data_IF_103572600486
#
_entry.id   IF_103572600486
#
_cell.length_a   1.000
_cell.length_b   1.000
_cell.length_c   1.000
_cell.angle_alpha   90.00
_cell.angle_beta   90.00
_cell.angle_gamma   90.00
#
_symmetry.space_group_name_H-M   'P 1'
#
loop_
_entity.id
_entity.type
_entity.pdbx_description
1 polymer ?
#
# COMPACT_ATOMS: atom_id res chain seq x y z
N UNK A 1 21.54 -16.45 7.74
CA UNK A 1 21.51 -16.24 9.37
C UNK A 1 20.92 -14.96 9.42
N UNK A 2 20.06 -14.19 9.18
CA UNK A 2 19.91 -12.86 10.47
C UNK A 2 19.14 -13.76 11.13
N UNK A 3 19.63 -13.25 12.65
CA UNK A 3 19.31 -13.49 13.86
C UNK A 3 17.67 -13.19 13.84
N UNK A 4 17.12 -14.33 14.74
CA UNK A 4 16.13 -14.08 16.14
C UNK A 4 16.14 -13.45 16.73
N UNK A 5 15.59 -12.41 16.62
CA UNK A 5 15.26 -11.59 17.94
C UNK A 5 14.80 -10.03 17.88
N UNK A 6 13.48 -9.80 17.42
CA UNK A 6 12.29 -9.33 17.74
C UNK A 6 11.30 -9.03 16.33
N UNK A 7 10.15 -9.04 16.44
CA UNK A 7 9.16 -9.11 15.32
C UNK A 7 9.13 -7.53 15.38
N UNK A 8 9.24 -7.35 13.88
CA UNK A 8 8.79 -6.09 13.25
C UNK A 8 8.02 -5.55 13.43
N UNK A 9 7.54 -4.62 14.63
CA UNK A 9 6.16 -4.14 14.69
C UNK A 9 6.00 -2.96 13.86
N UNK A 10 4.78 -3.46 13.47
CA UNK A 10 4.22 -1.96 12.83
C UNK A 10 4.01 -0.86 13.40
N UNK A 11 4.37 0.72 13.22
CA UNK A 11 3.56 1.72 13.78
C UNK A 11 2.17 1.67 14.21
N UNK A 12 1.58 1.24 15.44
CA UNK A 12 0.14 1.95 15.36
C UNK A 12 -0.65 3.02 14.29
N UNK A 13 -1.78 2.82 14.84
CA UNK A 13 -2.40 4.25 14.10
C UNK A 13 -2.03 5.53 14.35
N UNK A 14 -2.00 5.45 16.37
CA UNK A 14 -1.96 6.58 17.06
C UNK A 14 -0.22 6.96 17.06
N UNK A 15 0.65 6.09 17.21
CA UNK A 15 2.29 6.61 16.45
C UNK A 15 2.40 7.41 15.14
N UNK A 16 1.49 6.55 13.95
CA UNK A 16 1.72 7.36 12.82
C UNK A 16 0.98 8.69 12.76
N UNK A 17 0.11 8.70 13.46
CA UNK A 17 -0.92 10.24 13.59
C UNK A 17 -0.04 10.87 14.27
N UNK A 18 0.56 10.69 15.56
CA UNK A 18 1.69 11.84 15.84
C UNK A 18 3.09 12.17 15.18
N UNK A 19 3.58 11.22 14.61
CA UNK A 19 4.63 11.05 13.15
C UNK A 19 4.35 11.95 12.05
N UNK A 20 3.08 11.96 12.02
CA UNK A 20 2.26 12.45 10.58
C UNK A 20 2.10 14.01 11.01
N UNK A 21 1.48 14.77 12.41
CA UNK A 21 1.96 15.66 12.91
C UNK A 21 3.17 16.55 12.64
N UNK A 22 4.10 15.96 12.98
CA UNK A 22 5.45 16.32 13.36
C UNK A 22 5.96 16.62 11.60
N UNK A 23 5.48 15.76 9.99
CA UNK A 23 5.60 15.77 9.31
C UNK A 23 4.85 17.36 9.07
N UNK A 24 3.73 17.20 9.08
CA UNK A 24 3.04 18.25 8.47
C UNK A 24 2.97 19.75 9.54
N UNK A 25 3.74 19.39 10.45
CA UNK A 25 4.06 21.08 11.08
C UNK A 25 5.36 21.58 11.22
N UNK A 26 6.09 21.22 9.64
CA UNK A 26 6.95 21.62 9.07
C UNK A 26 6.67 21.82 7.51
N UNK A 27 7.92 22.69 7.29
CA UNK A 27 7.82 23.09 5.96
C UNK A 27 8.22 22.45 4.78
N UNK A 28 7.71 21.61 4.14
CA UNK A 28 8.05 20.51 3.21
C UNK A 28 7.23 20.21 2.27
N UNK A 29 8.00 19.07 1.20
CA UNK A 29 6.98 18.93 0.33
C UNK A 29 5.49 18.58 0.75
N UNK A 30 5.25 17.68 1.16
CA UNK A 30 3.75 17.11 1.92
C UNK A 30 2.88 18.71 2.06
N UNK A 31 3.50 18.96 2.84
CA UNK A 31 2.66 20.12 4.14
C UNK A 31 2.53 21.47 2.74
N UNK A 32 3.18 21.25 1.50
CA UNK A 32 3.07 21.99 0.58
C UNK A 32 1.55 21.95 -0.15
N UNK A 33 1.92 20.74 -0.94
CA UNK A 33 0.28 19.56 -1.29
C UNK A 33 -0.78 19.76 -0.45
N UNK A 34 -0.62 19.47 0.73
CA UNK A 34 -1.85 19.28 1.22
C UNK A 34 -2.63 20.80 1.54
N UNK A 35 -1.58 21.83 1.67
CA UNK A 35 -2.09 23.21 2.10
C UNK A 35 -2.51 24.01 0.48
N UNK A 36 -2.32 23.20 -0.53
CA UNK A 36 -3.02 23.69 -1.90
C UNK A 36 -4.58 22.46 -1.58
N UNK A 37 -4.80 21.79 -1.18
CA UNK A 37 -6.15 20.66 -1.42
C UNK A 37 -6.67 21.48 -0.48
N UNK A 38 -6.36 21.44 0.69
CA UNK A 38 -7.20 21.69 1.96
C UNK A 38 -7.37 22.92 2.23
N UNK A 39 -6.59 24.08 1.78
CA UNK A 39 -7.12 25.39 2.15
C UNK A 39 -6.43 26.02 3.21
N UNK A 40 -6.00 25.18 3.98
CA UNK A 40 -5.83 25.62 5.39
C UNK A 40 -4.60 24.81 5.92
N UNK A 41 -4.25 24.67 7.14
CA UNK A 41 -2.75 24.28 7.83
C UNK A 41 -3.25 22.84 7.77
N UNK A 42 -2.36 22.05 6.98
CA UNK A 42 -2.67 20.51 6.87
C UNK A 42 -2.31 19.75 8.36
N UNK A 43 -1.75 20.14 9.28
CA UNK A 43 -1.43 19.25 10.62
C UNK A 43 -2.57 19.38 11.31
N UNK A 44 -3.95 20.24 10.98
CA UNK A 44 -4.77 20.29 11.81
C UNK A 44 -5.68 19.33 10.89
N UNK A 45 -5.65 18.56 10.10
CA UNK A 45 -6.20 17.53 8.77
C UNK A 45 -5.83 16.22 8.99
N UNK A 46 -4.41 16.15 10.39
CA UNK A 46 -3.74 14.77 9.80
C UNK A 46 -4.68 13.09 10.02
N UNK A 47 -5.81 13.19 10.45
CA UNK A 47 -7.17 12.28 10.78
C UNK A 47 -7.47 11.93 8.73
N UNK A 48 -7.99 12.95 8.11
CA UNK A 48 -7.82 13.04 7.15
C UNK A 48 -6.84 12.59 5.80
N UNK A 49 -5.72 13.40 6.12
CA UNK A 49 -4.24 12.82 5.33
C UNK A 49 -3.74 11.41 5.56
N UNK A 50 -3.98 10.85 7.02
CA UNK A 50 -3.86 9.24 7.31
C UNK A 50 -5.13 8.51 6.10
N UNK A 51 -6.31 9.02 6.44
CA UNK A 51 -7.32 8.31 5.67
C UNK A 51 -7.29 8.41 4.14
N UNK A 52 -6.95 9.40 3.76
CA UNK A 52 -6.37 9.31 2.29
C UNK A 52 -4.90 8.54 1.51
N UNK A 53 -4.38 8.61 2.39
CA UNK A 53 -2.81 8.04 2.52
C UNK A 53 -3.28 6.44 2.91
N UNK A 54 -4.09 5.90 3.22
CA UNK A 54 -4.78 4.32 3.67
C UNK A 54 -5.53 4.41 2.40
N UNK A 55 -6.08 5.06 1.75
CA UNK A 55 -7.39 4.30 0.54
C UNK A 55 -6.08 4.80 -1.16
N UNK A 56 -5.23 5.29 -0.97
CA UNK A 56 -4.20 5.48 -1.83
C UNK A 56 -2.97 4.25 -1.43
N UNK A 57 -2.52 3.83 -0.18
CA UNK A 57 -2.26 2.31 0.03
C UNK A 57 -2.38 1.11 -0.77
N UNK A 58 -3.90 1.10 -0.43
CA UNK A 58 -5.03 0.24 -0.62
C UNK A 58 -4.90 -0.15 -1.88
N UNK A 59 -5.19 0.99 -2.97
CA UNK A 59 -5.58 0.99 -3.97
C UNK A 59 -4.21 0.55 -4.93
N UNK A 60 -3.52 1.24 -4.46
CA UNK A 60 -1.63 1.49 -5.58
C UNK A 60 -0.50 0.50 -4.79
N UNK A 61 -1.10 -0.27 -3.47
CA UNK A 61 0.44 -0.06 -2.64
C UNK A 61 1.46 0.66 -3.29
N UNK A 62 2.01 1.69 -3.19
CA UNK A 62 2.17 2.54 -4.16
C UNK A 62 3.27 2.50 -5.41
N UNK A 63 2.56 1.24 -5.84
CA UNK A 63 3.87 0.23 -6.89
C UNK A 63 3.91 1.05 -8.03
N UNK A 64 4.58 1.56 -8.75
CA UNK A 64 4.96 2.58 -10.12
C UNK A 64 3.70 2.58 -10.87
N UNK A 65 3.58 1.54 -10.86
CA UNK A 65 2.56 1.22 -12.66
C UNK A 65 0.96 1.42 -12.19
N UNK A 66 0.70 1.40 -10.77
CA UNK A 66 -0.55 1.50 -9.73
C UNK A 66 -0.63 2.99 -9.76
N UNK A 67 0.31 4.03 -9.02
CA UNK A 67 0.67 5.22 -9.37
C UNK A 67 0.48 5.94 -10.29
N UNK A 68 0.72 5.09 -11.90
CA UNK A 68 0.77 6.32 -13.20
C UNK A 68 -0.51 5.87 -13.59
N UNK A 69 -1.35 4.53 -13.54
CA UNK A 69 -2.46 4.07 -13.80
C UNK A 69 -3.52 4.99 -12.94
N UNK A 70 -3.31 5.60 -12.09
CA UNK A 70 -3.65 6.38 -10.93
C UNK A 70 -3.98 7.78 -11.66
N UNK A 71 -3.06 8.34 -11.07
CA UNK A 71 -2.84 9.35 -12.34
C UNK A 71 -3.13 9.26 -13.67
N UNK A 72 -3.05 8.77 -14.74
CA UNK A 72 -3.80 8.18 -16.20
C UNK A 72 -5.76 8.54 -15.67
N UNK A 73 -6.09 7.92 -14.81
CA UNK A 73 -7.03 7.84 -14.39
C UNK A 73 -7.96 9.05 -14.25
N UNK A 74 -6.92 10.16 -13.18
CA UNK A 74 -7.26 11.48 -13.02
C UNK A 74 -7.32 12.40 -13.72
N UNK A 75 -6.27 12.31 -14.91
CA UNK A 75 -6.00 13.07 -15.81
C UNK A 75 -7.60 13.33 -16.85
N UNK A 76 -8.56 12.20 -16.98
CA UNK A 76 -9.45 12.26 -17.24
C UNK A 76 -10.45 13.45 -16.46
N UNK A 77 -10.44 13.59 -15.45
CA UNK A 77 -11.75 14.15 -14.81
C UNK A 77 -11.25 15.42 -15.37
N UNK A 78 -12.56 17.13 -14.79
CA UNK A 78 -12.55 18.19 -14.96
C UNK A 78 -12.18 18.57 -13.66
N UNK A 79 -10.95 19.81 -13.93
CA UNK A 79 -10.91 20.53 -13.15
C UNK A 79 -11.67 21.60 -12.67
N UNK A 80 -11.44 21.88 -11.31
CA UNK A 80 -10.08 21.25 -10.15
C UNK A 80 -9.93 19.72 -9.57
N UNK A 81 -10.75 18.94 -10.42
CA UNK A 81 -10.83 17.39 -9.78
C UNK A 81 -9.51 16.90 -9.97
N UNK A 82 -8.92 17.36 -11.32
CA UNK A 82 -7.84 16.45 -11.44
C UNK A 82 -6.17 16.94 -10.95
N UNK A 83 -6.31 18.63 -10.78
CA UNK A 83 -5.41 19.25 -10.12
C UNK A 83 -5.19 19.12 -8.59
N UNK A 84 -6.67 18.64 -8.21
CA UNK A 84 -6.60 18.62 -6.67
C UNK A 84 -6.18 17.29 -6.15
N UNK A 85 -7.09 15.85 -7.14
CA UNK A 85 -5.81 14.41 -7.17
C UNK A 85 -4.64 14.24 -7.21
N UNK A 86 -4.06 15.07 -8.12
CA UNK A 86 -2.85 14.90 -8.72
C UNK A 86 -1.60 15.80 -6.73
N UNK A 87 -1.97 16.62 -6.34
CA UNK A 87 -1.60 17.08 -5.39
C UNK A 87 -1.87 15.99 -4.00
N UNK A 88 -3.42 15.60 -3.80
CA UNK A 88 -3.28 14.53 -2.99
C UNK A 88 -2.55 13.21 -2.61
N UNK A 89 -2.60 12.55 -4.11
CA UNK A 89 -1.43 11.72 -4.84
C UNK A 89 0.14 12.11 -4.40
N UNK A 90 0.68 13.01 -4.75
CA UNK A 90 2.06 13.55 -4.56
C UNK A 90 2.25 13.94 -2.87
N UNK A 91 1.16 14.49 -2.22
CA UNK A 91 0.99 14.71 -0.61
C UNK A 91 1.43 13.27 -0.03
N UNK A 92 0.76 12.85 -0.63
CA UNK A 92 0.42 11.52 0.28
C UNK A 92 1.63 10.95 -0.36
N UNK A 93 2.25 10.61 -1.28
CA UNK A 93 3.68 9.94 -1.93
C UNK A 93 4.89 10.62 -1.18
N UNK A 94 5.12 11.85 -0.59
CA UNK A 94 5.67 12.79 0.18
C UNK A 94 5.62 12.02 1.52
N UNK A 95 4.45 12.15 2.11
CA UNK A 95 4.10 11.80 3.42
C UNK A 95 4.82 9.78 3.76
N UNK A 96 4.42 9.43 2.91
CA UNK A 96 5.24 8.06 3.14
C UNK A 96 6.11 7.95 2.86
N UNK A 97 7.25 8.57 2.41
CA UNK A 97 8.35 8.88 1.93
C UNK A 97 9.31 9.34 3.83
N UNK A 98 8.50 10.18 3.96
CA UNK A 98 9.02 10.88 4.92
C UNK A 98 8.67 9.72 6.69
N UNK A 99 7.20 9.34 6.31
CA UNK A 99 7.08 8.35 7.48
C UNK A 99 8.25 7.36 7.66
N UNK A 100 8.70 6.41 6.14
CA UNK A 100 9.58 5.27 6.10
C UNK A 100 11.06 6.22 6.28
N UNK A 101 11.42 7.09 6.45
CA UNK A 101 12.88 8.07 6.66
C UNK A 101 12.77 8.28 8.29
N UNK A 102 12.00 8.37 9.02
CA UNK A 102 11.61 8.73 10.51
C UNK A 102 11.65 6.89 11.11
N UNK A 103 10.89 6.07 10.63
CA UNK A 103 10.66 4.77 11.06
C UNK A 103 11.57 3.77 10.36
N UNK A 104 13.19 3.68 11.38
CA UNK A 104 14.30 2.68 10.55
C UNK A 104 13.33 1.66 10.90
N UNK A 105 12.38 1.28 11.62
CA UNK A 105 11.63 0.23 11.44
C UNK A 105 10.18 0.37 10.63
N UNK A 106 9.73 -0.87 10.15
CA UNK A 106 8.24 -0.90 9.44
C UNK A 106 7.03 -0.06 9.56
N UNK A 107 6.70 1.10 9.08
CA UNK A 107 6.30 1.66 9.33
C UNK A 107 4.44 1.50 9.21
N UNK A 108 4.28 -0.02 8.75
CA UNK A 108 2.61 0.06 8.43
C UNK A 108 2.69 -1.63 8.15
N UNK A 109 1.61 -2.17 8.74
CA UNK A 109 1.10 -3.67 8.07
C UNK A 109 1.59 -3.81 6.43
N UNK A 110 1.17 -2.91 5.97
CA UNK A 110 1.46 -2.66 4.42
C UNK A 110 3.26 -3.04 4.01
N UNK A 111 3.70 -2.10 4.76
CA UNK A 111 5.55 -2.47 4.47
C UNK A 111 5.54 -3.93 4.82
N UNK A 112 5.40 -4.13 6.42
CA UNK A 112 5.66 -6.26 5.96
C UNK A 112 5.36 -6.41 5.27
N UNK A 113 4.33 -6.58 4.59
CA UNK A 113 3.42 -7.74 3.71
C UNK A 113 4.06 -7.04 2.38
N UNK A 114 4.62 -5.94 1.88
CA UNK A 114 5.76 -5.54 1.10
C UNK A 114 7.04 -6.17 1.18
N UNK A 115 7.61 -6.00 2.14
CA UNK A 115 9.17 -6.79 2.41
C UNK A 115 8.89 -8.32 2.13
N UNK A 116 7.83 -8.99 3.29
CA UNK A 116 7.35 -10.10 2.68
C UNK A 116 6.87 -10.60 1.11
N UNK A 117 6.46 -10.03 0.60
CA UNK A 117 6.29 -10.17 -0.87
C UNK A 117 7.69 -10.04 -1.59
N UNK A 118 8.55 -9.19 -1.44
CA UNK A 118 9.54 -9.47 -1.68
C UNK A 118 10.62 -10.33 -1.52
N UNK A 119 10.56 -10.68 -0.59
CA UNK A 119 11.24 -11.92 0.57
C UNK A 119 10.99 -12.92 -0.45
N UNK A 120 9.62 -13.09 -0.67
CA UNK A 120 9.40 -14.88 -1.39
C UNK A 120 9.79 -14.38 -3.38
N UNK A 121 9.72 -13.19 -3.03
CA UNK A 121 9.84 -12.89 -4.42
C UNK A 121 11.77 -13.44 -5.30
N UNK A 122 12.40 -12.60 -4.10
CA UNK A 122 13.92 -12.43 -3.85
C UNK A 122 13.98 -14.02 -3.47
N UNK A 123 13.77 -14.63 -2.81
CA UNK A 123 13.97 -16.35 -3.22
C UNK A 123 13.73 -17.28 -4.06
N UNK A 124 12.88 -17.03 -5.03
CA UNK A 124 12.24 -17.59 -5.97
C UNK A 124 11.01 -18.94 -4.83
N UNK A 125 10.33 -18.01 -3.86
CA UNK A 125 9.77 -18.72 -3.16
C UNK A 125 10.50 -19.78 -2.10
N UNK A 126 11.32 -19.92 -1.60
CA UNK A 126 12.30 -20.84 -0.91
C UNK A 126 11.68 -20.40 0.48
N UNK A 127 12.12 -19.46 0.76
CA UNK A 127 11.34 -19.01 2.12
C UNK A 127 9.99 -18.68 2.41
N UNK A 128 9.14 -18.82 1.81
CA UNK A 128 7.95 -19.24 2.06
C UNK A 128 7.85 -20.99 2.09
N UNK A 129 8.48 -21.57 1.61
CA UNK A 129 8.39 -22.86 1.76
C UNK A 129 9.12 -23.44 3.23
N UNK A 130 10.05 -22.37 3.26
CA UNK A 130 10.90 -23.10 4.27
C UNK A 130 10.07 -22.25 6.12
N UNK A 131 9.38 -21.89 5.76
CA UNK A 131 8.11 -20.83 7.26
C UNK A 131 7.23 -21.81 6.95
N UNK A 132 6.53 -22.27 5.67
CA UNK A 132 5.57 -23.00 5.94
C UNK A 132 4.99 -24.14 4.86
N UNK A 133 5.71 -24.90 5.62
CA UNK A 133 6.11 -26.40 4.81
C UNK A 133 5.06 -27.27 4.56
N UNK A 134 3.71 -26.77 4.91
CA UNK A 134 2.86 -27.64 5.00
C UNK A 134 1.68 -27.00 3.86
N UNK A 135 2.09 -25.84 3.97
CA UNK A 135 0.44 -24.72 3.61
C UNK A 135 0.75 -24.85 1.86
N UNK A 136 -0.80 -25.83 1.28
CA UNK A 136 -0.89 -25.88 0.04
C UNK A 136 -1.69 -25.20 -0.79
N UNK A 137 -2.49 -24.30 0.65
CA UNK A 137 -3.57 -23.32 0.04
C UNK A 137 -3.92 -22.20 1.27
N UNK A 138 -3.98 -20.79 0.28
CA UNK A 138 -4.50 -19.75 1.12
C UNK A 138 -6.11 -19.50 1.04
N UNK A 139 -6.99 -19.35 1.78
CA UNK A 139 -8.28 -19.06 1.73
C UNK A 139 -8.74 -17.50 2.19
N UNK A 140 -8.86 -16.63 1.14
CA UNK A 140 -9.04 -15.46 2.02
C UNK A 140 -10.69 -15.20 1.54
N UNK A 141 -11.37 -14.68 2.92
CA UNK A 141 -12.58 -14.89 3.29
C UNK A 141 -13.68 -13.16 3.46
N UNK A 142 -14.71 -13.15 3.18
CA UNK A 142 -15.67 -11.76 2.92
C UNK A 142 -14.78 -10.71 2.62
N UNK A 143 -13.96 -10.36 1.18
CA UNK A 143 -13.80 -9.10 0.79
C UNK A 143 -14.32 -8.22 0.25
N UNK A 144 -14.79 -7.08 0.81
CA UNK A 144 -15.59 -5.77 0.06
C UNK A 144 -14.72 -5.47 -0.65
N UNK A 145 -13.39 -5.19 -0.62
CA UNK A 145 -12.04 -4.86 -1.33
C UNK A 145 -11.07 -5.45 -1.44
N UNK A 146 -9.93 -5.47 -2.64
CA UNK A 146 -9.13 -6.27 -2.62
C UNK A 146 -7.44 -5.26 -2.52
N UNK A 147 -7.32 -5.40 -1.51
CA UNK A 147 -6.11 -4.33 -1.33
C UNK A 147 -5.19 -5.03 -2.26
N UNK A 148 -4.58 -3.68 -3.17
CA UNK A 148 -3.16 -4.32 -3.70
C UNK A 148 -1.96 -4.83 -2.93
N UNK A 149 -1.52 -4.68 -1.76
CA UNK A 149 -0.80 -5.11 -1.33
C UNK A 149 -0.88 -6.67 -0.60
N UNK A 150 -1.99 -7.24 -0.77
CA UNK A 150 -2.73 -8.86 -0.74
C UNK A 150 -2.25 -9.67 -2.15
N UNK A 151 -2.86 -8.28 -2.68
CA UNK A 151 -2.69 -9.09 -4.31
C UNK A 151 -1.42 -9.39 -4.78
N UNK A 152 -0.49 -8.31 -4.36
CA UNK A 152 1.20 -8.39 -4.35
C UNK A 152 1.78 -9.89 -3.81
N UNK A 153 1.05 -9.98 -2.86
CA UNK A 153 1.71 -11.11 -1.60
C UNK A 153 1.13 -12.59 -2.29
N UNK A 154 -0.21 -12.36 -3.08
CA UNK A 154 -0.72 -13.82 -3.60
C UNK A 154 -0.06 -14.02 -4.99
N UNK A 155 0.46 -13.08 -5.68
CA UNK A 155 0.85 -13.12 -6.58
C UNK A 155 1.72 -13.46 -6.98
N UNK A 156 2.73 -13.38 -5.67
CA UNK A 156 4.32 -14.18 -5.27
C UNK A 156 4.11 -15.45 -4.89
N UNK A 157 3.51 -15.45 -4.41
CA UNK A 157 3.49 -17.15 -3.72
C UNK A 157 2.73 -17.92 -4.43
N UNK A 158 1.82 -17.83 -5.60
CA UNK A 158 1.14 -18.35 -6.16
C UNK A 158 2.33 -18.51 -7.57
N UNK A 159 2.99 -17.45 -7.89
CA UNK A 159 3.98 -17.90 -9.11
C UNK A 159 5.14 -18.49 -8.70
N UNK A 160 5.78 -18.83 -7.49
CA UNK A 160 6.82 -18.68 -7.05
C UNK A 160 6.81 -20.56 -6.34
N UNK A 161 5.39 -20.56 -5.43
CA UNK A 161 4.98 -21.53 -4.71
C UNK A 161 4.10 -22.61 -5.22
N UNK A 162 3.81 -23.83 -5.05
CA UNK A 162 2.75 -24.84 -5.42
C UNK A 162 1.72 -24.78 -4.12
N UNK A 163 1.18 -23.31 -3.91
CA UNK A 163 0.14 -23.14 -3.07
C UNK A 163 -1.11 -22.28 -3.73
N UNK A 164 -2.12 -23.36 -4.04
CA UNK A 164 -3.55 -22.45 -4.33
C UNK A 164 -3.65 -21.05 -3.27
N UNK A 165 -4.49 -20.10 -4.32
CA UNK A 165 -5.26 -18.86 -3.17
C UNK A 165 -6.55 -18.76 -3.99
N UNK A 166 -7.73 -18.78 -2.74
CA UNK A 166 -9.02 -19.17 -3.05
C UNK A 166 -9.35 -17.49 -2.14
N UNK A 167 -10.30 -16.55 -3.10
CA UNK A 167 -10.16 -15.59 -2.92
C UNK A 167 -12.43 -15.68 -2.53
N UNK A 168 -12.69 -15.27 -1.76
CA UNK A 168 -14.09 -15.29 -1.49
C UNK A 168 -14.87 -14.60 -1.30
N UNK A 169 -15.54 -13.45 -2.35
CA UNK A 169 -15.92 -12.43 -2.46
C UNK A 169 -17.18 -12.34 -1.87
N UNK A 170 -17.50 -11.08 -1.09
CA UNK A 170 -19.07 -11.00 -0.80
C UNK A 170 -20.01 -10.51 -1.70
N UNK A 171 -21.21 -11.17 -1.66
CA UNK A 171 -22.12 -11.34 -2.76
C UNK A 171 -22.74 -9.57 -2.67
N UNK A 172 -22.62 -8.79 -2.26
CA UNK A 172 -22.90 -7.41 -2.67
C UNK A 172 -21.98 -6.44 -3.67
N UNK A 173 -20.57 -7.14 -3.41
CA UNK A 173 -19.22 -6.44 -4.08
C UNK A 173 -18.46 -7.86 -5.22
N UNK A 174 -18.85 -9.10 -4.70
CA UNK A 174 -18.44 -9.96 -5.45
C UNK A 174 -18.35 -9.72 -7.34
N UNK A 175 -19.66 -9.72 -7.53
CA UNK A 175 -19.68 -9.60 -8.86
C UNK A 175 -18.87 -8.21 -10.09
N UNK A 176 -18.70 -7.17 -9.16
CA UNK A 176 -18.11 -5.73 -9.36
C UNK A 176 -16.56 -6.48 -9.34
N UNK A 177 -15.90 -7.09 -7.90
CA UNK A 177 -14.62 -7.35 -7.96
C UNK A 177 -14.48 -8.27 -9.14
N UNK A 178 -14.61 -9.46 -9.17
CA UNK A 178 -14.50 -10.17 -10.46
C UNK A 178 -14.15 -9.99 -11.58
N UNK A 179 -14.61 -8.83 -12.30
CA UNK A 179 -14.47 -7.92 -13.56
C UNK A 179 -13.52 -7.13 -13.67
N UNK A 180 -12.75 -6.96 -12.09
CA UNK A 180 -11.41 -6.11 -12.00
C UNK A 180 -10.39 -7.01 -11.36
N UNK A 181 -10.60 -8.72 -11.09
CA UNK A 181 -9.43 -9.46 -10.38
C UNK A 181 -8.45 -8.90 -11.41
N UNK A 182 -8.74 -9.51 -12.59
CA UNK A 182 -7.41 -9.75 -13.76
C UNK A 182 -6.66 -8.65 -13.91
N UNK A 183 -7.12 -7.26 -14.16
CA UNK A 183 -6.19 -5.80 -14.20
C UNK A 183 -5.48 -5.43 -13.00
N UNK A 184 -5.85 -6.07 -11.51
CA UNK A 184 -6.01 -6.00 -10.46
C UNK A 184 -3.93 -6.31 -10.24
N UNK A 185 -4.20 -7.84 -10.66
CA UNK A 185 -3.35 -8.90 -11.00
C UNK A 185 -2.23 -8.99 -11.81
N UNK A 186 -2.30 -8.01 -12.73
CA UNK A 186 -1.42 -7.90 -13.94
C UNK A 186 -0.42 -6.47 -13.48
N UNK A 187 0.38 -7.20 -12.44
CA UNK A 187 1.15 -5.73 -12.36
C UNK A 187 2.86 -6.74 -12.20
N UNK A 188 3.76 -6.61 -12.96
CA UNK A 188 5.33 -7.07 -13.13
C UNK A 188 6.29 -6.68 -11.49
N UNK A 189 6.60 -7.27 -10.72
CA UNK A 189 7.66 -7.08 -9.32
C UNK A 189 6.87 -6.66 -8.58
N UNK A 190 5.70 -7.07 -8.17
CA UNK A 190 4.86 -7.06 -6.86
C UNK A 190 5.69 -6.53 -5.44
N UNK A 191 5.14 -5.98 -4.65
CA UNK A 191 6.07 -5.37 -3.52
C UNK A 191 6.80 -4.44 -3.95
N UNK A 192 6.99 -3.53 -5.59
CA UNK A 192 7.82 -2.94 -5.52
C UNK A 192 6.80 -1.25 -4.73
N UNK A 193 7.71 -0.05 -4.49
CA UNK A 193 7.03 1.02 -4.61
C UNK A 193 7.61 1.78 -5.21
N UNK A 194 7.22 3.13 -5.41
CA UNK A 194 7.51 4.39 -5.90
C UNK A 194 9.20 4.65 -5.72
N UNK A 195 10.37 5.08 -6.24
CA UNK A 195 11.61 5.08 -5.79
C UNK A 195 11.33 6.13 -4.56
N UNK A 196 11.56 5.75 -3.18
CA UNK A 196 12.15 6.46 -2.22
C UNK A 196 13.69 7.63 -2.46
#
# INVERSE_FOLDING_TARGET
>A
METAGEPAKALDRVDRLALLGDILGGENEATERFRLVLGGEPAQSGTAIEQARRELEVTTNYHPDRVRAFRQAVESAPSPIDVDADDLLDGTLAVERALRRRSKKVPSDGELVRRATRIVTDTDGAAWTDAYPAVERIAVVGLSTVPATLVDLLTAVTLRCEVEAHLFLRRGTGPFLEQRLTDVWAVPNPGRVVVT
#
